data_IF_910868025132
#
_entry.id   IF_910868025132
#
_cell.length_a   1.000
_cell.length_b   1.000
_cell.length_c   1.000
_cell.angle_alpha   90.00
_cell.angle_beta   90.00
_cell.angle_gamma   90.00
#
_symmetry.space_group_name_H-M   'P 1'
#
loop_
_entity.id
_entity.type
_entity.pdbx_description
1 polymer ?
#
# COMPACT_ATOMS: atom_id res chain seq x y z
N UNK A 1 9.63 -21.35 -17.20
CA UNK A 1 9.19 -20.44 -15.52
C UNK A 1 9.57 -20.44 -14.66
N UNK A 2 10.75 -20.31 -13.53
CA UNK A 2 11.12 -20.86 -12.02
C UNK A 2 10.42 -19.43 -10.98
N UNK A 3 10.57 -18.37 -11.67
CA UNK A 3 10.54 -17.10 -10.63
C UNK A 3 9.86 -15.97 -11.85
N UNK A 4 8.98 -15.16 -11.27
CA UNK A 4 8.50 -14.01 -11.99
C UNK A 4 8.79 -12.74 -10.74
N UNK A 5 9.23 -12.01 -11.30
CA UNK A 5 9.63 -10.39 -10.31
C UNK A 5 8.54 -9.80 -11.23
N UNK A 6 7.78 -8.71 -10.07
CA UNK A 6 6.47 -8.32 -10.60
C UNK A 6 6.20 -6.89 -9.48
N UNK A 7 5.85 -6.07 -10.23
CA UNK A 7 5.39 -4.64 -9.04
C UNK A 7 3.71 -4.03 -10.25
N UNK A 8 2.96 -3.84 -9.74
CA UNK A 8 1.29 -2.78 -10.08
C UNK A 8 1.46 -2.20 -9.48
N UNK A 9 0.44 -0.94 -10.37
CA UNK A 9 0.75 0.21 -9.82
C UNK A 9 -1.23 0.42 -10.15
N UNK A 10 -1.95 1.01 -9.16
CA UNK A 10 -3.82 0.24 -8.86
C UNK A 10 -3.91 2.14 -8.83
N UNK A 11 -5.52 2.17 -9.17
CA UNK A 11 -6.36 2.55 -8.59
C UNK A 11 -7.37 2.58 -7.82
N UNK A 12 -7.90 3.06 -6.66
CA UNK A 12 -9.26 3.19 -5.92
C UNK A 12 -9.60 4.56 -5.56
N UNK A 13 -10.32 4.38 -5.47
CA UNK A 13 -11.27 6.09 -4.51
C UNK A 13 -10.84 5.40 -2.97
N UNK A 14 -10.68 4.41 -2.57
CA UNK A 14 -10.62 4.27 -1.35
C UNK A 14 -9.13 4.62 -0.83
N UNK A 15 -8.84 4.59 0.55
CA UNK A 15 -7.56 5.41 0.63
C UNK A 15 -6.76 4.22 1.66
N UNK A 16 -5.83 3.81 1.06
CA UNK A 16 -4.89 3.07 0.93
C UNK A 16 -3.91 2.85 2.53
N UNK A 17 -4.09 4.13 2.52
CA UNK A 17 -3.43 4.58 4.12
C UNK A 17 -4.41 4.16 5.21
N UNK A 18 -5.46 4.37 4.99
CA UNK A 18 -6.54 4.18 6.30
C UNK A 18 -7.16 3.16 6.04
N UNK A 19 -7.53 2.24 5.07
CA UNK A 19 -8.22 1.15 5.03
C UNK A 19 -7.74 0.05 4.85
N UNK A 20 -6.49 -0.08 4.52
CA UNK A 20 -5.47 -1.13 4.22
C UNK A 20 -5.97 -2.27 3.02
N UNK A 21 -4.93 -3.07 2.54
CA UNK A 21 -4.93 -3.27 1.05
C UNK A 21 -6.64 -4.40 0.76
N UNK A 22 -7.14 -4.66 1.51
CA UNK A 22 -8.04 -5.60 1.35
C UNK A 22 -9.19 -4.74 1.27
N UNK A 23 -9.62 -3.68 1.83
CA UNK A 23 -10.96 -2.37 1.47
C UNK A 23 -10.08 -1.83 0.43
N UNK A 24 -8.91 -1.06 0.04
CA UNK A 24 -8.84 -1.01 -0.93
C UNK A 24 -9.05 -1.81 -2.23
N UNK A 25 -8.71 -2.76 -2.41
CA UNK A 25 -8.89 -3.94 -3.32
C UNK A 25 -10.28 -4.33 -3.86
N UNK A 26 -11.39 -4.16 -2.87
CA UNK A 26 -12.41 -4.38 -2.64
C UNK A 26 -13.31 -2.78 -2.99
N UNK A 27 -13.10 -2.09 -3.21
CA UNK A 27 -13.76 -0.84 -4.35
C UNK A 27 -14.30 -1.19 -5.23
N UNK A 28 -15.60 -0.62 -6.04
CA UNK A 28 -16.29 -0.56 -7.16
C UNK A 28 -15.59 -0.25 -8.21
N UNK A 29 -14.83 0.63 -8.23
CA UNK A 29 -13.53 1.67 -8.50
C UNK A 29 -12.36 1.16 -8.83
N UNK A 30 -12.26 0.07 -8.38
CA UNK A 30 -10.72 -0.64 -7.93
C UNK A 30 -10.48 -1.03 -9.35
N UNK A 31 -8.66 -0.92 -10.01
CA UNK A 31 -8.60 -1.20 -11.01
C UNK A 31 -7.22 -1.21 -11.00
N UNK A 32 -6.59 -2.25 -11.85
CA UNK A 32 -4.89 -2.11 -12.09
C UNK A 32 -4.78 -1.44 -13.10
N UNK A 33 -3.46 -0.59 -12.89
CA UNK A 33 -3.55 0.18 -14.55
C UNK A 33 -1.80 -0.27 -15.16
N UNK A 34 -1.27 -0.86 -14.72
CA UNK A 34 0.11 -1.13 -14.91
C UNK A 34 0.03 -1.95 -14.17
N UNK A 35 1.09 -3.52 -15.09
CA UNK A 35 1.27 -4.76 -14.72
C UNK A 35 3.05 -4.64 -15.08
N UNK A 36 4.04 -4.46 -14.67
CA UNK A 36 5.15 -4.65 -15.13
C UNK A 36 5.99 -6.17 -14.50
N UNK A 37 6.58 -6.58 -15.22
CA UNK A 37 6.72 -8.24 -15.03
C UNK A 37 8.05 -8.37 -14.93
N UNK A 38 9.43 -9.34 -14.45
CA UNK A 38 10.29 -10.16 -15.84
C UNK A 38 9.97 -11.67 -15.03
N UNK A 39 10.37 -12.24 -16.20
CA UNK A 39 10.66 -13.82 -16.16
C UNK A 39 12.42 -14.26 -15.73
N UNK A 40 12.38 -14.66 -14.51
CA UNK A 40 13.66 -15.50 -14.45
C UNK A 40 15.09 -14.84 -14.38
N UNK A 41 14.62 -13.69 -14.35
CA UNK A 41 15.54 -12.11 -14.23
C UNK A 41 15.56 -11.53 -15.35
N UNK A 42 15.06 -11.82 -16.34
CA UNK A 42 15.26 -11.54 -18.14
C UNK A 42 14.35 -10.03 -18.06
N UNK A 43 13.61 -9.79 -19.36
CA UNK A 43 13.60 -8.24 -19.82
C UNK A 43 12.64 -8.34 -19.16
N UNK A 44 12.25 -6.88 -18.96
CA UNK A 44 10.87 -6.40 -17.79
C UNK A 44 10.05 -5.51 -18.75
N UNK A 45 9.14 -6.49 -18.65
CA UNK A 45 7.98 -6.25 -19.53
C UNK A 45 6.88 -5.01 -19.04
N UNK A 46 6.39 -4.11 -19.41
CA UNK A 46 5.12 -3.60 -18.66
C UNK A 46 4.10 -3.74 -20.03
N UNK A 47 2.69 -4.03 -19.22
CA UNK A 47 1.26 -3.82 -19.80
C UNK A 47 0.96 -2.89 -19.01
N UNK A 48 -0.16 -2.01 -20.27
CA UNK A 48 -0.35 -1.06 -19.24
C UNK A 48 -2.37 -1.35 -19.87
N UNK A 49 -2.64 -1.74 -18.79
CA UNK A 49 -4.23 -2.30 -19.15
C UNK A 49 -5.26 -1.55 -19.09
N UNK A 50 -4.67 0.16 -19.21
CA UNK A 50 -6.05 1.21 -18.94
C UNK A 50 -6.21 0.88 -20.46
N UNK A 51 -4.84 0.53 -21.69
CA UNK A 51 -5.52 0.54 -23.33
C UNK A 51 -5.96 -0.69 -23.41
N UNK A 52 -6.55 -1.37 -22.88
CA UNK A 52 -7.30 -2.92 -22.91
C UNK A 52 -5.93 -4.02 -23.20
N UNK A 53 -4.88 -3.75 -23.19
CA UNK A 53 -3.75 -4.82 -23.54
C UNK A 53 -4.06 -5.90 -22.12
N UNK A 54 -3.53 -6.93 -22.24
CA UNK A 54 -3.86 -7.93 -21.25
C UNK A 54 -2.88 -9.06 -20.65
N UNK A 55 -2.86 -9.15 -19.56
CA UNK A 55 -1.92 -10.66 -18.74
C UNK A 55 -1.46 -11.23 -19.75
N UNK A 56 -0.74 -11.56 -20.27
CA UNK A 56 -0.31 -12.92 -20.96
C UNK A 56 -1.00 -14.45 -20.48
N UNK A 57 -1.32 -14.64 -21.08
CA UNK A 57 -2.14 -16.26 -20.28
C UNK A 57 -0.85 -17.04 -19.60
N UNK A 58 0.04 -17.17 -20.08
CA UNK A 58 1.54 -17.84 -19.45
C UNK A 58 1.75 -17.37 -18.20
N UNK A 59 1.63 -16.06 -18.32
CA UNK A 59 1.94 -15.25 -16.74
C UNK A 59 0.80 -15.89 -15.43
N UNK A 60 -0.64 -15.09 -16.50
CA UNK A 60 -1.72 -15.59 -15.46
C UNK A 60 -1.72 -16.85 -15.15
N UNK A 61 -0.99 -17.87 -15.51
CA UNK A 61 -1.17 -19.60 -15.52
C UNK A 61 -0.38 -19.28 -14.22
N UNK A 62 1.02 -18.73 -14.27
CA UNK A 62 2.03 -18.77 -13.75
C UNK A 62 2.22 -18.32 -12.49
N UNK A 63 0.93 -17.06 -12.30
CA UNK A 63 0.69 -16.17 -11.15
C UNK A 63 -0.28 -17.22 -10.07
N UNK A 64 -0.86 -18.37 -10.46
CA UNK A 64 -1.20 -19.43 -9.57
C UNK A 64 -0.54 -20.92 -9.31
N UNK A 65 0.52 -20.73 -10.28
CA UNK A 65 1.33 -22.32 -9.73
C UNK A 65 2.37 -21.83 -8.80
N UNK A 66 1.89 -22.57 -7.78
CA UNK A 66 2.88 -22.63 -6.59
C UNK A 66 4.17 -23.00 -6.48
N UNK A 67 4.61 -23.33 -7.83
CA UNK A 67 5.89 -23.94 -7.79
C UNK A 67 6.81 -22.83 -8.23
N UNK A 68 5.98 -21.66 -8.50
CA UNK A 68 6.45 -20.71 -9.81
C UNK A 68 6.64 -19.64 -8.55
N UNK A 69 8.27 -18.94 -8.10
CA UNK A 69 8.43 -17.74 -7.15
C UNK A 69 7.69 -16.51 -7.77
N UNK A 70 7.04 -16.01 -7.24
CA UNK A 70 6.46 -14.22 -7.13
C UNK A 70 6.98 -13.70 -6.31
N UNK A 71 7.85 -12.55 -6.80
CA UNK A 71 8.86 -12.09 -6.13
C UNK A 71 7.89 -10.88 -6.41
N UNK A 72 7.85 -9.53 -5.11
CA UNK A 72 7.65 -8.26 -5.14
C UNK A 72 8.11 -8.12 -4.03
N UNK A 73 7.87 -6.36 -4.04
CA UNK A 73 8.17 -5.38 -2.37
C UNK A 73 6.61 -5.43 -2.02
N UNK A 74 6.93 -5.64 -0.86
CA UNK A 74 5.19 -5.75 -0.38
C UNK A 74 4.63 -7.09 -0.65
N UNK A 75 4.93 -7.90 -1.19
CA UNK A 75 3.85 -8.67 -2.09
C UNK A 75 2.64 -9.02 -1.63
N UNK A 76 2.17 -9.25 -0.48
CA UNK A 76 0.96 -8.95 -0.16
C UNK A 76 0.21 -8.22 -0.58
N UNK A 77 0.58 -6.95 -1.08
CA UNK A 77 -0.14 -5.95 -1.72
C UNK A 77 -0.42 -6.33 -3.60
N UNK A 78 0.44 -6.83 -3.86
CA UNK A 78 0.35 -7.35 -5.62
C UNK A 78 -0.46 -8.28 -5.12
N UNK A 79 -0.36 -9.22 -4.66
CA UNK A 79 -0.84 -11.10 -4.71
C UNK A 79 -2.82 -10.61 -4.28
N UNK A 80 -3.06 -9.78 -3.27
CA UNK A 80 -4.70 -9.23 -2.89
C UNK A 80 -5.01 -8.61 -4.22
N UNK A 81 -4.43 -7.81 -4.58
CA UNK A 81 -4.78 -6.70 -6.00
C UNK A 81 -5.14 -8.01 -6.77
N UNK A 82 -4.12 -8.69 -7.17
CA UNK A 82 -4.09 -9.55 -8.33
C UNK A 82 -5.05 -10.65 -8.48
N UNK A 83 -5.37 -10.88 -7.15
CA UNK A 83 -6.61 -11.85 -6.83
C UNK A 83 -7.73 -11.02 -7.29
N UNK A 84 -8.17 -10.08 -6.92
CA UNK A 84 -9.30 -9.34 -6.89
C UNK A 84 -9.41 -8.69 -8.45
N UNK A 85 -8.36 -8.19 -9.21
CA UNK A 85 -8.47 -8.36 -10.68
C UNK A 85 -8.65 -9.72 -11.11
N UNK A 86 -8.18 -10.42 -11.22
CA UNK A 86 -7.89 -12.24 -11.63
C UNK A 86 -9.74 -12.67 -11.44
N UNK A 87 -10.04 -12.27 -10.64
CA UNK A 87 -11.51 -12.96 -9.93
C UNK A 87 -11.02 -14.21 -8.78
N UNK A 88 -9.70 -14.10 -8.58
CA UNK A 88 -9.66 -15.79 -8.17
C UNK A 88 -8.55 -15.94 -7.04
N UNK A 89 -8.92 -16.65 -5.99
CA UNK A 89 -7.89 -17.03 -5.04
C UNK A 89 -6.47 -16.97 -5.11
N UNK A 90 -5.38 -16.37 -5.19
CA UNK A 90 -4.29 -17.28 -5.62
C UNK A 90 -3.57 -17.34 -4.32
N UNK A 91 -3.27 -18.43 -4.34
CA UNK A 91 -2.39 -19.36 -3.54
C UNK A 91 -1.00 -18.03 -2.90
N UNK A 92 -0.77 -18.33 -1.35
CA UNK A 92 0.09 -17.85 -1.02
C UNK A 92 1.17 -18.42 -0.99
N UNK A 93 1.23 -20.33 -1.38
CA UNK A 93 2.64 -20.61 -1.87
C UNK A 93 3.13 -20.17 -2.56
N UNK A 94 4.58 -20.19 -2.57
CA UNK A 94 5.23 -19.32 -3.74
C UNK A 94 5.41 -17.77 -4.11
N UNK A 95 4.57 -17.34 -3.25
CA UNK A 95 4.97 -15.93 -3.34
C UNK A 95 5.99 -15.60 -2.05
N UNK A 96 6.96 -14.69 -2.43
CA UNK A 96 8.11 -13.96 -1.87
C UNK A 96 8.03 -12.41 -1.90
N UNK A 97 8.62 -12.00 -0.41
CA UNK A 97 8.49 -10.61 -0.37
C UNK A 97 9.75 -10.00 0.04
N UNK A 98 10.46 -9.10 -0.94
CA UNK A 98 12.15 -8.95 -0.65
C UNK A 98 11.69 -7.76 0.19
N UNK A 99 10.80 -6.72 0.68
CA UNK A 99 10.68 -6.30 2.22
C UNK A 99 10.89 -6.83 3.02
N UNK A 100 10.38 -8.36 3.40
CA UNK A 100 10.40 -9.17 4.44
C UNK A 100 11.73 -9.88 4.31
N UNK A 101 12.87 -10.03 3.22
CA UNK A 101 13.73 -10.37 2.95
C UNK A 101 15.06 -9.02 3.65
N UNK A 102 14.37 -7.93 3.28
CA UNK A 102 14.91 -7.14 3.88
C UNK A 102 14.97 -6.54 5.06
N UNK A 103 13.65 -6.73 5.71
CA UNK A 103 13.77 -6.76 7.09
C UNK A 103 14.05 -7.45 7.76
N UNK A 104 14.22 -8.91 7.62
CA UNK A 104 15.47 -9.82 7.77
C UNK A 104 16.66 -9.65 8.20
N UNK A 105 17.46 -8.95 7.79
CA UNK A 105 18.81 -8.62 7.24
C UNK A 105 18.91 -7.22 7.93
N UNK A 106 17.56 -6.38 8.68
CA UNK A 106 18.04 -5.20 9.19
C UNK A 106 17.86 -3.89 8.53
N UNK A 107 17.77 -4.27 7.39
CA UNK A 107 17.49 -3.10 6.47
C UNK A 107 15.87 -2.55 6.36
N UNK A 108 15.97 -1.37 5.77
CA UNK A 108 14.74 -0.41 5.96
C UNK A 108 13.68 -1.24 4.89
N UNK A 109 12.17 -0.74 5.33
CA UNK A 109 11.21 -1.57 4.78
C UNK A 109 10.66 -0.64 3.55
N UNK A 110 11.27 0.60 2.82
CA UNK A 110 10.72 0.78 1.90
C UNK A 110 11.96 0.79 0.76
N UNK A 111 11.36 0.07 -0.40
CA UNK A 111 12.39 0.04 -1.45
C UNK A 111 13.02 0.72 -1.92
N UNK A 112 12.65 2.61 -1.64
CA UNK A 112 13.55 3.70 -2.01
C UNK A 112 15.12 3.54 -1.00
N UNK A 113 14.27 3.65 0.27
CA UNK A 113 15.22 3.17 1.61
C UNK A 113 16.67 1.93 1.55
N UNK A 114 16.12 1.00 0.90
CA UNK A 114 17.13 -0.19 0.84
C UNK A 114 18.07 -0.37 -0.44
N UNK A 115 17.49 0.03 -1.56
CA UNK A 115 18.11 0.55 -2.74
C UNK A 115 18.82 1.38 -2.71
N UNK A 116 18.80 2.73 -1.78
CA UNK A 116 19.66 3.49 -1.27
C UNK A 116 21.12 2.92 -0.32
N UNK A 117 20.47 2.42 0.87
CA UNK A 117 21.55 1.48 1.81
C UNK A 117 22.38 0.26 1.14
N UNK A 118 22.01 -0.30 0.25
CA UNK A 118 22.51 -0.94 -0.72
C UNK A 118 23.37 -0.94 -1.98
N UNK A 119 23.43 1.07 -2.11
CA UNK A 119 23.87 1.51 -3.15
C UNK A 119 23.75 0.81 -4.23
N UNK A 120 22.41 0.66 -5.07
CA UNK A 120 22.38 -0.11 -5.97
C UNK A 120 22.34 0.95 -6.92
N UNK A 121 22.86 0.37 -8.35
CA UNK A 121 22.96 0.93 -9.25
C UNK A 121 21.65 1.73 -9.95
N UNK A 122 20.47 1.11 -9.40
CA UNK A 122 19.23 1.72 -10.05
C UNK A 122 18.48 2.20 -8.53
N UNK A 123 18.33 3.58 -9.03
CA UNK A 123 17.59 4.01 -7.65
C UNK A 123 15.93 3.90 -7.98
N UNK A 124 14.55 4.27 -7.23
CA UNK A 124 13.42 4.34 -7.38
C UNK A 124 13.45 6.00 -8.04
N UNK A 125 12.40 6.24 -8.70
CA UNK A 125 12.35 7.53 -10.00
C UNK A 125 11.48 8.47 -8.42
N UNK A 126 12.37 9.72 -8.42
CA UNK A 126 11.77 10.77 -7.58
C UNK A 126 10.36 11.13 -7.98
N UNK A 127 9.86 11.10 -9.00
CA UNK A 127 8.72 11.50 -9.72
C UNK A 127 7.92 10.56 -9.20
N UNK A 128 8.16 9.50 -8.37
CA UNK A 128 7.26 8.23 -8.32
C UNK A 128 5.80 8.60 -7.62
N UNK A 129 6.35 9.66 -6.29
CA UNK A 129 5.14 10.09 -5.55
C UNK A 129 4.05 11.28 -5.89
N UNK A 130 4.38 11.83 -7.01
CA UNK A 130 3.79 12.86 -7.66
C UNK A 130 3.13 12.04 -8.37
N UNK A 131 3.31 10.72 -9.51
CA UNK A 131 2.70 10.22 -10.72
C UNK A 131 1.72 8.98 -9.53
N UNK A 132 2.13 8.59 -8.68
CA UNK A 132 0.96 7.99 -7.91
C UNK A 132 -0.53 8.85 -7.34
N UNK A 133 0.30 9.99 -6.47
CA UNK A 133 -1.10 11.01 -6.47
C UNK A 133 -1.53 11.05 -7.42
N UNK A 134 -1.43 11.26 -8.36
CA UNK A 134 -1.61 11.49 -9.94
C UNK A 134 -3.10 11.11 -10.10
N UNK A 135 -2.23 8.96 -10.68
CA UNK A 135 -2.90 8.92 -11.23
C UNK A 135 -3.82 7.63 -10.38
N UNK A 136 -2.91 7.34 -9.21
CA UNK A 136 -3.75 6.03 -8.76
C UNK A 136 -4.51 6.63 -7.24
N UNK A 137 -4.59 8.18 -7.09
CA UNK A 137 -5.25 8.20 -6.30
C UNK A 137 -6.82 9.44 -7.32
N UNK A 138 -8.11 9.78 -6.25
CA UNK A 138 -8.71 10.22 -6.76
C UNK A 138 -8.30 12.16 -6.79
N UNK A 139 -8.55 12.64 -7.95
CA UNK A 139 -8.11 14.13 -7.83
C UNK A 139 -9.10 15.00 -6.99
N UNK A 140 -9.36 16.29 -7.40
CA UNK A 140 -9.70 17.10 -6.62
C UNK A 140 -11.14 17.41 -6.70
N UNK A 141 -11.86 16.80 -7.89
CA UNK A 141 -13.25 16.40 -7.81
C UNK A 141 -13.91 14.91 -8.29
N UNK A 142 -13.20 13.83 -7.36
CA UNK A 142 -12.89 12.92 -6.37
C UNK A 142 -13.35 11.75 -7.87
N UNK A 143 -12.59 12.28 -9.12
CA UNK A 143 -12.76 11.38 -10.44
C UNK A 143 -11.17 11.01 -10.65
N UNK A 144 -11.06 9.70 -11.30
CA UNK A 144 -9.79 9.36 -11.63
C UNK A 144 -8.77 10.12 -12.99
N UNK A 145 -7.79 10.29 -12.69
CA UNK A 145 -6.65 10.86 -13.83
C UNK A 145 -6.62 9.81 -15.18
N UNK A 146 -7.03 10.20 -16.01
CA UNK A 146 -6.68 8.96 -17.44
C UNK A 146 -5.34 9.42 -17.69
N UNK A 147 -4.63 8.13 -18.33
CA UNK A 147 -3.46 8.56 -18.83
C UNK A 147 -3.70 9.61 -20.52
N UNK A 148 -5.01 9.68 -20.66
CA UNK A 148 -5.12 10.87 -21.83
C UNK A 148 -4.87 12.20 -21.30
N UNK A 149 -5.49 12.55 -19.73
CA UNK A 149 -5.67 13.69 -19.36
C UNK A 149 -3.68 14.24 -19.46
N UNK A 150 -2.38 13.58 -19.60
CA UNK A 150 -1.12 13.85 -19.17
C UNK A 150 -0.32 12.52 -20.31
N UNK A 151 -0.51 12.36 -21.18
CA UNK A 151 0.44 11.82 -22.08
C UNK A 151 1.89 11.28 -21.53
N UNK A 152 2.36 12.25 -21.12
CA UNK A 152 3.96 12.34 -20.79
C UNK A 152 4.25 11.65 -19.68
N UNK A 153 3.08 12.30 -18.59
CA UNK A 153 3.33 11.72 -16.92
C UNK A 153 3.42 10.06 -17.03
N UNK A 154 1.79 10.23 -18.67
CA UNK A 154 1.91 8.22 -18.18
C UNK A 154 3.13 7.66 -18.46
N UNK A 155 3.57 7.85 -19.84
CA UNK A 155 5.13 7.06 -20.06
C UNK A 155 6.20 7.25 -18.93
N UNK A 156 5.99 8.69 -18.39
CA UNK A 156 6.95 8.31 -17.18
C UNK A 156 6.74 7.38 -16.17
N UNK A 157 5.02 7.16 -15.89
CA UNK A 157 4.72 6.20 -15.29
C UNK A 157 5.28 4.86 -15.41
N UNK A 158 4.90 4.36 -16.63
CA UNK A 158 5.50 3.49 -17.40
C UNK A 158 6.82 3.02 -16.72
N UNK A 159 7.66 3.65 -16.70
CA UNK A 159 8.90 3.93 -16.60
C UNK A 159 9.33 3.75 -15.45
N UNK A 160 8.40 4.40 -14.27
CA UNK A 160 8.32 4.59 -12.88
C UNK A 160 7.79 2.95 -12.59
N UNK A 161 6.93 2.31 -12.98
CA UNK A 161 6.72 0.65 -12.57
C UNK A 161 7.35 -0.28 -13.17
N UNK A 162 8.01 -0.25 -14.39
CA UNK A 162 9.25 -0.92 -14.71
C UNK A 162 11.01 -0.49 -14.12
N UNK A 163 10.68 0.20 -13.12
CA UNK A 163 12.37 0.63 -12.14
C UNK A 163 11.86 0.21 -11.12
N UNK A 164 10.87 -0.13 -10.61
CA UNK A 164 10.57 -0.93 -9.69
C UNK A 164 10.40 -2.22 -9.24
N UNK A 165 10.38 -2.76 -10.54
CA UNK A 165 10.43 -4.08 -11.11
C UNK A 165 12.17 -4.12 -10.65
N UNK A 166 12.86 -3.72 -11.49
CA UNK A 166 14.32 -3.41 -11.94
C UNK A 166 15.12 -3.23 -10.19
N UNK A 167 14.46 -2.73 -9.51
CA UNK A 167 15.40 -2.30 -8.12
C UNK A 167 14.93 -3.54 -7.33
N UNK A 168 13.47 -4.02 -7.53
CA UNK A 168 13.34 -4.97 -7.13
C UNK A 168 13.96 -6.22 -6.72
N UNK A 169 14.58 -6.72 -8.02
CA UNK A 169 15.57 -7.97 -8.62
C UNK A 169 16.94 -7.70 -7.78
N UNK A 170 17.29 -6.81 -8.45
CA UNK A 170 18.70 -6.10 -7.69
C UNK A 170 18.57 -6.41 -6.20
N UNK A 171 18.20 -6.28 -5.73
CA UNK A 171 17.67 -6.41 -3.49
C UNK A 171 17.63 -7.55 -3.87
N UNK A 172 16.67 -8.48 -4.40
CA UNK A 172 17.00 -9.94 -4.39
C UNK A 172 18.34 -10.47 -4.89
N UNK A 173 18.96 -10.20 -5.88
CA UNK A 173 20.66 -10.37 -5.96
C UNK A 173 21.24 -10.03 -4.66
N UNK A 174 21.23 -8.87 -4.25
CA UNK A 174 22.13 -8.48 -3.51
C UNK A 174 21.71 -9.62 -2.21
N UNK A 175 20.75 -10.08 -1.61
CA UNK A 175 20.29 -10.27 -0.67
C UNK A 175 20.40 -12.33 -0.90
N UNK A 176 20.63 -12.22 -1.90
CA UNK A 176 20.32 -14.01 -2.36
C UNK A 176 21.51 -14.65 -1.44
N UNK A 177 22.36 -14.32 -0.56
CA UNK A 177 23.47 -14.84 0.22
C UNK A 177 22.98 -15.19 1.88
N UNK A 178 21.71 -14.16 1.95
CA UNK A 178 21.70 -14.31 3.36
C UNK A 178 20.40 -15.27 2.76
N UNK A 179 20.15 -16.30 2.99
CA UNK A 179 19.30 -17.64 3.03
C UNK A 179 17.74 -17.18 4.33
N UNK A 180 16.96 -16.69 3.65
CA UNK A 180 15.68 -16.43 4.70
C UNK A 180 15.47 -18.06 4.97
N UNK A 181 15.34 -18.68 6.45
CA UNK A 181 15.16 -20.24 7.10
C UNK A 181 13.69 -20.43 6.47
N UNK A 182 13.12 -21.73 5.96
CA UNK A 182 11.91 -21.90 5.53
C UNK A 182 11.15 -21.43 6.52
N UNK A 183 11.22 -21.77 7.69
CA UNK A 183 10.26 -21.33 9.32
C UNK A 183 9.76 -19.91 8.78
N UNK A 184 10.61 -19.07 8.33
CA UNK A 184 10.13 -17.56 8.24
C UNK A 184 9.65 -17.03 7.03
N UNK A 185 8.99 -18.06 5.94
CA UNK A 185 8.49 -17.91 4.92
C UNK A 185 7.28 -18.80 5.50
N UNK A 186 7.52 -20.17 6.20
CA UNK A 186 6.45 -20.19 7.17
C UNK A 186 5.02 -19.34 8.14
N UNK A 187 5.95 -18.60 8.85
CA UNK A 187 5.96 -17.26 9.26
C UNK A 187 4.91 -16.43 8.60
N UNK A 188 5.73 -16.20 7.63
CA UNK A 188 4.88 -15.12 6.19
C UNK A 188 3.74 -15.67 6.16
N UNK A 189 3.61 -16.91 5.31
CA UNK A 189 2.55 -17.16 4.89
C UNK A 189 0.78 -17.44 6.22
N UNK A 190 1.72 -17.54 7.27
CA UNK A 190 0.95 -17.61 8.55
C UNK A 190 0.45 -16.30 9.27
N UNK A 191 0.66 -15.27 8.70
CA UNK A 191 0.34 -13.92 8.61
C UNK A 191 -0.53 -13.44 7.63
N UNK A 192 -0.23 -13.71 6.60
CA UNK A 192 -1.19 -13.66 5.37
C UNK A 192 -2.37 -14.77 5.58
N UNK A 193 -2.25 -15.80 6.18
CA UNK A 193 -4.02 -16.54 6.23
C UNK A 193 -4.47 -15.63 7.51
N UNK A 194 -3.79 -15.71 8.55
CA UNK A 194 -4.35 -14.45 9.53
C UNK A 194 -5.20 -13.26 9.19
N UNK A 195 -4.57 -12.58 8.52
CA UNK A 195 -5.30 -11.36 7.56
C UNK A 195 -5.99 -11.39 6.64
N UNK A 196 -5.97 -12.77 5.92
CA UNK A 196 -6.68 -12.58 4.42
C UNK A 196 -8.49 -13.52 5.24
N UNK A 197 -7.52 -13.92 6.09
CA UNK A 197 -9.45 -14.18 6.96
C UNK A 197 -10.00 -13.36 8.08
N UNK A 198 -9.17 -12.40 8.21
CA UNK A 198 -9.69 -11.08 8.85
C UNK A 198 -10.36 -11.45 10.61
N UNK A 199 -11.00 -10.72 11.35
CA UNK A 199 -11.47 -11.20 12.16
C UNK A 199 -12.75 -10.53 12.55
N UNK A 200 -13.79 -11.51 13.13
CA UNK A 200 -14.89 -10.85 13.20
C UNK A 200 -15.16 -10.27 13.95
N UNK A 201 -16.08 -8.77 13.69
CA UNK A 201 -16.73 -7.83 14.79
C UNK A 201 -18.00 -8.00 15.06
N UNK A 202 -18.61 -7.81 16.23
CA UNK A 202 -20.00 -7.11 16.46
C UNK A 202 -20.12 -6.09 15.93
N UNK A 203 -20.93 -6.02 15.00
CA UNK A 203 -20.90 -4.59 13.97
C UNK A 203 -22.31 -4.12 15.25
N UNK A 204 -22.85 -4.41 15.56
CA UNK A 204 -24.17 -4.07 16.41
C UNK A 204 -23.54 -3.22 17.80
N UNK A 205 -22.54 -4.17 18.19
CA UNK A 205 -21.85 -3.76 19.49
C UNK A 205 -21.12 -2.39 19.40
N UNK A 206 -20.34 -2.43 18.10
CA UNK A 206 -19.75 -0.88 17.43
C UNK A 206 -20.40 -0.11 16.97
N UNK A 207 -21.51 -0.10 16.40
CA UNK A 207 -22.57 0.86 16.12
C UNK A 207 -22.62 1.65 17.41
N UNK A 208 -23.66 0.48 18.84
CA UNK A 208 -24.22 1.59 20.46
C UNK A 208 -22.42 2.10 20.69
N UNK A 209 -21.38 1.64 20.56
CA UNK A 209 -20.37 2.18 21.30
C UNK A 209 -20.11 4.17 20.31
N UNK A 210 -20.30 3.66 18.90
CA UNK A 210 -20.43 4.99 18.00
C UNK A 210 -21.15 5.55 18.53
N UNK A 211 -22.66 5.60 18.88
CA UNK A 211 -23.43 6.35 19.56
C UNK A 211 -23.51 6.56 20.67
N UNK A 212 -22.78 6.13 21.89
CA UNK A 212 -22.28 6.40 22.79
C UNK A 212 -21.84 7.74 22.97
N UNK A 213 -20.17 7.26 22.27
CA UNK A 213 -18.94 8.11 22.07
C UNK A 213 -19.75 9.24 21.37
N UNK A 214 -20.68 9.68 20.66
CA UNK A 214 -21.27 11.15 19.61
C UNK A 214 -21.95 11.60 21.03
N UNK A 215 -22.92 10.93 21.64
CA UNK A 215 -23.73 11.57 22.88
C UNK A 215 -22.13 12.29 23.79
N UNK A 216 -21.57 11.30 23.92
CA UNK A 216 -20.79 11.59 25.05
C UNK A 216 -19.87 12.80 24.74
N UNK A 217 -19.06 12.85 23.48
CA UNK A 217 -18.23 14.11 23.06
C UNK A 217 -19.41 15.63 22.77
N UNK A 218 -20.58 15.18 22.55
CA UNK A 218 -21.75 16.52 22.70
C UNK A 218 -21.52 16.41 23.94
N UNK A 219 -22.15 16.18 25.10
CA UNK A 219 -22.38 16.54 26.10
C UNK A 219 -20.80 17.23 27.06
N UNK A 220 -19.82 16.21 26.18
CA UNK A 220 -18.38 16.94 27.20
C UNK A 220 -17.87 18.68 26.43
N UNK A 221 -18.08 18.63 25.26
CA UNK A 221 -18.27 19.43 24.30
C UNK A 221 -18.68 20.94 24.88
N UNK A 222 -20.30 20.60 25.22
CA UNK A 222 -21.30 21.73 25.55
C UNK A 222 -20.59 22.10 27.13
N UNK A 223 -20.37 21.10 27.53
CA UNK A 223 -19.31 21.27 28.97
C UNK A 223 -18.65 22.27 29.24
N UNK A 224 -17.82 21.79 28.52
CA UNK A 224 -16.19 22.75 27.83
C UNK A 224 -16.58 24.05 27.59
N UNK A 225 -17.58 24.32 26.33
CA UNK A 225 -18.28 25.72 25.91
C UNK A 225 -18.51 26.16 27.38
N UNK A 226 -19.30 25.42 27.83
CA UNK A 226 -19.69 27.16 29.11
C UNK A 226 -18.69 27.08 30.10
N UNK A 227 -18.31 26.18 30.57
CA UNK A 227 -17.10 26.56 31.75
C UNK A 227 -16.03 27.68 30.82
N UNK A 228 -15.64 27.40 29.64
CA UNK A 228 -14.72 28.29 29.47
C UNK A 228 -15.10 29.46 28.30
N UNK A 229 -16.36 29.31 27.76
CA UNK A 229 -16.92 30.32 27.32
C UNK A 229 -16.08 30.35 25.33
N UNK A 230 -15.54 29.25 25.15
CA UNK A 230 -14.52 29.28 24.24
C UNK A 230 -15.39 28.45 23.15
N UNK A 231 -15.66 28.71 21.69
CA UNK A 231 -16.43 28.21 20.25
C UNK A 231 -16.09 26.76 20.58
N UNK A 232 -14.85 27.08 20.14
CA UNK A 232 -14.24 25.73 19.51
C UNK A 232 -13.28 25.22 21.00
N UNK A 233 -13.95 24.25 21.87
CA UNK A 233 -12.90 24.11 22.31
C UNK A 233 -11.59 23.01 22.53
N UNK A 234 -11.78 22.17 21.03
CA UNK A 234 -10.84 21.18 20.46
C UNK A 234 -10.25 22.41 19.66
N UNK A 235 -9.72 23.71 19.32
CA UNK A 235 -9.12 24.30 18.89
C UNK A 235 -7.81 24.56 20.16
N UNK A 236 -6.75 23.83 19.62
CA UNK A 236 -5.45 24.18 20.45
C UNK A 236 -5.20 25.35 20.69
N UNK A 237 -5.32 26.55 19.42
CA UNK A 237 -4.96 27.79 19.53
C UNK A 237 -5.91 28.62 20.89
N UNK A 238 -7.28 28.26 20.61
CA UNK A 238 -8.39 28.90 21.23
C UNK A 238 -7.71 28.34 22.90
N UNK A 239 -7.79 26.99 22.82
CA UNK A 239 -7.77 26.34 24.36
C UNK A 239 -6.11 27.12 24.73
N UNK A 240 -5.25 27.21 24.32
CA UNK A 240 -3.99 27.53 24.90
C UNK A 240 -4.04 29.48 25.49
N UNK A 241 -4.66 30.32 24.39
CA UNK A 241 -5.37 31.55 24.72
C UNK A 241 -6.10 31.69 25.91
N UNK A 242 -7.55 30.70 26.16
CA UNK A 242 -7.87 30.37 27.66
C UNK A 242 -7.28 30.12 28.60
N UNK A 243 -6.31 29.34 28.75
CA UNK A 243 -5.31 29.09 29.20
C UNK A 243 -4.11 30.09 29.94
N UNK A 244 -3.47 31.13 28.93
CA UNK A 244 -3.49 32.33 29.29
C UNK A 244 -3.77 33.20 30.20
N UNK A 245 -5.20 33.38 29.39
CA UNK A 245 -5.84 34.28 30.48
C UNK A 245 -6.13 34.18 31.97
N UNK A 246 -6.12 32.48 32.33
CA UNK A 246 -6.28 32.10 33.55
C UNK A 246 -4.86 31.86 34.30
N UNK A 247 -4.14 32.92 33.93
CA UNK A 247 -2.62 32.59 34.15
C UNK A 247 -1.94 31.37 34.77
N UNK A 248 -2.27 30.20 33.68
CA UNK A 248 -2.62 29.14 33.98
C UNK A 248 -0.60 28.54 32.79
N UNK A 249 0.22 27.99 33.82
CA UNK A 249 1.75 27.81 32.83
C UNK A 249 1.21 26.75 32.01
N UNK A 250 2.13 26.63 30.75
CA UNK A 250 2.04 25.73 29.81
C UNK A 250 3.38 25.20 29.52
N UNK A 251 3.76 24.74 31.11
CA UNK A 251 5.58 24.69 30.63
C UNK A 251 4.84 22.77 30.74
N UNK A 252 4.50 22.22 30.42
CA UNK A 252 4.16 20.78 30.06
C UNK A 252 3.07 20.39 29.72
N UNK A 253 2.64 20.84 28.55
CA UNK A 253 1.53 20.16 27.09
C UNK A 253 2.83 20.00 25.87
#
# INVERSE_FOLDING_TARGET
>A
MESISLDIETYSSVDLSKSGVYKYAESKDFDILLFAYSVDYGEIKVIDLTKGEEIPQDIKLALKDIHVKKWAFNANFERVCLSKYLREDLSLVGWRCSMVLSAYVGLPLSLEAVGSVLNLPYQKLKEGKSLIKYFCCPNKENKRNLPTDDKLKWEIFKEYNKRDVLVEMEIQKRLKKYNLPDSEWENYYLDQIINDRGIMIDKDFVREALICDEKYKKNVKEKLKNLTQIENPHSIVEMKNYLKKQNLSLLSL
#
